data_IF_522947085934
#
_entry.id   IF_522947085934
#
_cell.length_a   1.000
_cell.length_b   1.000
_cell.length_c   1.000
_cell.angle_alpha   90.00
_cell.angle_beta   90.00
_cell.angle_gamma   90.00
#
_symmetry.space_group_name_H-M   'P 1'
#
loop_
_entity.id
_entity.type
_entity.pdbx_description
1 polymer ?
#
# COMPACT_ATOMS: atom_id res chain seq x y z
N UNK A 1 27.92 -31.93 29.31
CA UNK A 1 26.90 -31.82 28.15
C UNK A 1 27.07 -30.64 27.18
N UNK A 2 26.97 -31.77 25.60
CA UNK A 2 27.36 -30.64 24.88
C UNK A 2 25.94 -30.12 24.35
N UNK A 3 26.26 -29.19 24.16
CA UNK A 3 24.76 -28.57 23.85
C UNK A 3 25.07 -27.82 22.46
N UNK A 4 24.30 -28.55 21.01
CA UNK A 4 24.04 -27.24 20.35
C UNK A 4 23.55 -26.41 20.12
N UNK A 5 23.66 -24.89 19.85
CA UNK A 5 22.68 -24.32 19.43
C UNK A 5 22.69 -24.03 18.10
N UNK A 6 21.31 -24.02 17.60
CA UNK A 6 21.22 -23.64 16.14
C UNK A 6 20.02 -22.38 16.09
N UNK A 7 20.50 -21.68 15.29
CA UNK A 7 19.42 -20.62 14.99
C UNK A 7 19.14 -20.32 13.49
N UNK A 8 17.87 -19.92 13.12
CA UNK A 8 17.37 -19.73 11.60
C UNK A 8 16.94 -18.45 11.76
N UNK A 9 17.46 -17.52 10.78
CA UNK A 9 17.34 -16.11 10.89
C UNK A 9 16.70 -15.55 9.18
N UNK A 10 15.71 -14.93 9.15
CA UNK A 10 15.10 -14.54 7.92
C UNK A 10 15.26 -12.93 7.58
N UNK A 11 15.42 -12.03 6.75
CA UNK A 11 15.60 -10.94 6.62
C UNK A 11 15.52 -10.52 4.95
N UNK A 12 14.68 -9.36 5.01
CA UNK A 12 14.18 -8.90 3.68
C UNK A 12 14.49 -7.20 3.77
N UNK A 13 15.43 -7.18 2.70
CA UNK A 13 15.70 -5.60 2.46
C UNK A 13 14.79 -4.51 2.14
N UNK A 14 15.35 -3.62 2.60
CA UNK A 14 14.05 -2.61 2.34
C UNK A 14 14.76 -1.72 1.04
N UNK A 15 14.11 -1.27 0.08
CA UNK A 15 14.29 -0.49 -0.81
C UNK A 15 13.60 0.94 -0.67
N UNK A 16 13.82 2.48 -0.73
CA UNK A 16 13.07 3.37 -0.56
C UNK A 16 12.61 3.80 -1.93
N UNK A 17 11.49 3.52 -2.25
CA UNK A 17 11.33 4.69 -3.83
C UNK A 17 10.19 5.83 -3.35
N UNK A 18 10.76 7.04 -4.23
CA UNK A 18 10.58 8.37 -4.01
C UNK A 18 9.10 8.26 -4.27
N UNK A 19 7.86 9.10 -3.66
CA UNK A 19 6.40 9.01 -3.96
C UNK A 19 5.54 10.15 -4.49
N UNK A 20 5.05 10.20 -5.37
CA UNK A 20 4.16 10.81 -5.97
C UNK A 20 2.56 10.82 -5.17
N UNK A 21 1.80 11.60 -5.43
CA UNK A 21 0.40 11.17 -4.92
C UNK A 21 -0.03 10.08 -4.67
N UNK A 22 -0.11 9.27 -3.76
CA UNK A 22 -1.20 7.77 -3.34
C UNK A 22 -1.92 7.45 -3.60
N UNK A 23 -2.65 6.30 -3.55
CA UNK A 23 -4.23 6.16 -3.50
C UNK A 23 -4.86 5.69 -2.51
N UNK A 24 -3.66 5.71 -1.80
CA UNK A 24 -3.56 4.97 -0.03
C UNK A 24 -1.48 4.62 0.25
N UNK A 25 -1.96 3.08 1.29
CA UNK A 25 -0.88 2.77 1.27
C UNK A 25 -1.10 1.19 1.37
N UNK A 26 0.48 0.74 1.38
CA UNK A 26 0.38 -0.71 1.13
C UNK A 26 0.74 -1.30 2.00
N UNK A 27 0.16 -2.73 2.42
CA UNK A 27 -0.41 -3.60 3.66
C UNK A 27 1.31 -3.95 3.95
N UNK A 28 1.17 -3.73 5.81
CA UNK A 28 2.41 -3.95 6.27
C UNK A 28 1.77 -5.33 7.12
N UNK A 29 2.51 -6.70 7.48
CA UNK A 29 2.25 -7.57 8.03
C UNK A 29 1.61 -7.60 9.83
N UNK A 30 2.37 -6.38 10.00
CA UNK A 30 2.24 -5.79 11.64
C UNK A 30 1.23 -4.37 11.70
N UNK A 31 0.67 -4.12 10.32
CA UNK A 31 0.05 -3.05 10.48
C UNK A 31 -1.93 -3.16 9.70
N UNK A 32 -3.07 -2.82 10.49
CA UNK A 32 -4.03 -2.78 10.11
C UNK A 32 -4.05 -2.19 8.30
N UNK A 33 -4.83 -2.81 7.75
CA UNK A 33 -4.86 -1.69 6.74
C UNK A 33 -5.39 -0.69 6.72
N UNK A 34 -4.83 0.21 6.46
CA UNK A 34 -5.47 1.86 6.81
C UNK A 34 -6.66 2.20 5.77
N UNK A 35 -7.51 2.34 6.30
CA UNK A 35 -8.69 3.00 5.56
C UNK A 35 -9.00 4.42 5.31
N UNK A 36 -8.25 5.33 4.82
CA UNK A 36 -8.46 6.36 4.41
C UNK A 36 -9.66 6.20 3.74
N UNK A 37 -10.96 6.50 4.17
CA UNK A 37 -12.29 6.32 3.17
C UNK A 37 -11.52 6.68 1.88
N UNK A 38 -11.32 5.59 0.69
CA UNK A 38 -11.38 5.46 -0.90
C UNK A 38 -11.48 6.60 -1.75
N UNK A 39 -12.31 7.82 -0.94
CA UNK A 39 -13.22 9.22 -1.49
C UNK A 39 -12.36 10.03 -1.41
N UNK A 40 -11.50 10.13 0.06
CA UNK A 40 -11.06 11.40 0.34
C UNK A 40 -9.51 11.74 -0.86
N UNK A 41 -9.62 11.09 -1.29
CA UNK A 41 -8.58 11.24 -2.44
C UNK A 41 -8.43 11.79 -4.29
N UNK A 42 -9.75 11.84 -4.27
CA UNK A 42 -10.36 12.60 -5.26
C UNK A 42 -10.61 13.99 -5.54
N UNK A 43 -10.47 14.95 -4.13
CA UNK A 43 -10.99 16.27 -4.20
C UNK A 43 -9.20 16.75 -4.46
N UNK A 44 -8.43 16.07 -4.06
CA UNK A 44 -6.67 16.98 -4.37
C UNK A 44 -5.98 16.40 -5.61
N UNK A 45 -6.70 15.34 -6.74
CA UNK A 45 -6.61 14.84 -7.55
C UNK A 45 -7.18 16.34 -8.49
N UNK A 46 -8.64 16.37 -8.38
CA UNK A 46 -9.19 17.31 -9.32
C UNK A 46 -8.94 18.79 -9.10
N UNK A 47 -8.30 19.07 -8.12
CA UNK A 47 -7.36 20.33 -7.20
C UNK A 47 -6.46 20.52 -7.90
N UNK A 48 -5.36 19.60 -8.47
CA UNK A 48 -4.30 19.62 -9.26
C UNK A 48 -4.39 20.27 -10.86
N UNK A 49 -5.97 19.66 -11.54
CA UNK A 49 -6.18 20.14 -12.99
C UNK A 49 -6.53 21.95 -12.25
N UNK A 50 -6.96 22.38 -11.21
CA UNK A 50 -7.39 23.65 -10.98
C UNK A 50 -6.33 24.98 -11.37
N UNK A 51 -4.88 23.97 -11.17
CA UNK A 51 -3.94 24.74 -10.71
C UNK A 51 -2.51 24.71 -12.28
N UNK A 52 -2.83 24.03 -13.35
CA UNK A 52 -2.58 23.77 -14.84
C UNK A 52 -1.73 22.72 -14.65
N UNK A 53 -2.11 21.61 -13.54
CA UNK A 53 -1.56 20.40 -13.88
C UNK A 53 -2.16 19.64 -14.82
N UNK A 54 -1.06 18.96 -15.53
CA UNK A 54 -1.03 18.22 -16.98
C UNK A 54 -1.52 16.84 -16.97
N UNK A 55 -0.63 16.35 -15.54
CA UNK A 55 -0.47 14.23 -15.66
C UNK A 55 -0.62 14.34 -14.50
N UNK A 56 -1.78 13.11 -14.13
CA UNK A 56 -1.83 12.42 -12.88
C UNK A 56 -1.89 11.08 -12.99
N UNK A 57 -0.82 10.03 -12.27
CA UNK A 57 -0.70 8.56 -12.41
C UNK A 57 -1.51 8.48 -10.63
N UNK A 58 -2.02 7.52 -10.83
CA UNK A 58 -3.02 6.50 -9.86
C UNK A 58 -1.29 5.69 -9.42
N UNK A 59 -1.17 5.35 -8.25
CA UNK A 59 -0.17 4.85 -7.70
C UNK A 59 -0.55 4.37 -6.48
N UNK A 60 -1.46 3.21 -6.31
CA UNK A 60 -1.29 2.00 -7.38
C UNK A 60 -3.43 2.38 -8.21
N UNK A 61 -3.19 2.00 -9.77
CA UNK A 61 -4.71 2.05 -10.29
C UNK A 61 -4.59 0.19 -10.28
N UNK A 62 -3.96 -1.02 -10.15
CA UNK A 62 -4.20 -2.13 -10.10
C UNK A 62 -2.93 -2.30 -9.19
N UNK A 63 -2.53 -2.97 -8.07
CA UNK A 63 -2.09 -3.28 -6.84
C UNK A 63 -1.03 -4.54 -7.58
N UNK A 64 -1.92 -5.93 -7.47
CA UNK A 64 -1.88 -6.98 -7.20
C UNK A 64 -1.11 -7.48 -6.42
N UNK A 65 -0.69 -8.83 -6.74
CA UNK A 65 0.53 -9.08 -5.32
C UNK A 65 1.92 -9.58 -5.92
N UNK A 66 2.74 -9.74 -4.45
CA UNK A 66 3.81 -10.05 -4.67
C UNK A 66 3.65 -11.84 -4.47
N UNK A 67 4.52 -12.05 -5.85
CA UNK A 67 4.37 -13.51 -6.19
C UNK A 67 5.95 -13.79 -5.69
N UNK A 68 6.17 -15.64 -4.84
CA UNK A 68 7.37 -15.51 -4.75
C UNK A 68 8.14 -14.67 -3.73
N UNK A 69 9.24 -14.59 -3.50
CA UNK A 69 10.55 -14.27 -2.25
C UNK A 69 10.68 -13.06 -2.92
N UNK A 70 11.53 -13.02 -4.15
CA UNK A 70 11.39 -11.86 -4.55
C UNK A 70 11.12 -10.17 -5.01
N UNK A 71 9.88 -10.33 -4.60
CA UNK A 71 8.75 -9.40 -4.96
C UNK A 71 8.58 -8.71 -4.37
N UNK A 72 8.32 -8.79 -3.11
CA UNK A 72 8.12 -7.93 -1.81
C UNK A 72 9.30 -7.08 -1.48
N UNK A 73 9.06 -6.12 -0.77
CA UNK A 73 10.43 -4.78 -0.16
C UNK A 73 9.69 -5.81 1.53
N UNK A 74 10.87 -5.43 2.44
CA UNK A 74 10.38 -5.53 3.50
C UNK A 74 9.20 -5.14 4.26
N UNK A 75 8.92 -6.37 5.07
CA UNK A 75 7.46 -6.64 5.79
C UNK A 75 6.19 -6.17 4.79
N UNK A 76 6.55 -5.55 3.71
CA UNK A 76 5.15 -5.88 2.61
C UNK A 76 4.61 -7.50 2.65
N UNK A 77 3.05 -7.37 2.76
CA UNK A 77 2.48 -8.59 2.43
C UNK A 77 2.67 -9.04 0.83
N UNK A 78 2.28 -10.26 0.66
CA UNK A 78 2.14 -11.20 -0.82
C UNK A 78 0.90 -10.12 -1.20
N UNK A 79 -0.13 -9.40 -0.70
CA UNK A 79 -1.15 -8.81 -0.96
C UNK A 79 -0.55 -7.37 -0.96
N UNK A 80 0.03 -7.10 -2.44
CA UNK A 80 0.92 -5.51 -2.55
C UNK A 80 -0.41 -4.62 -2.02
N UNK A 81 -1.47 -4.19 -2.97
CA UNK A 81 -2.51 -3.22 -2.61
C UNK A 81 -3.71 -3.22 -3.12
N UNK A 82 -4.62 -3.58 -2.25
CA UNK A 82 -6.47 -3.80 -2.69
C UNK A 82 -7.30 -2.72 -2.31
N UNK A 83 -6.76 -1.74 -2.28
CA UNK A 83 -7.64 -0.74 -2.00
C UNK A 83 -7.25 0.35 -3.45
N UNK A 84 -6.90 -0.22 -4.75
CA UNK A 84 -6.84 0.16 -5.86
C UNK A 84 -8.14 -0.14 -6.72
N UNK A 85 -8.49 0.87 -7.60
CA UNK A 85 -9.02 0.83 -8.46
C UNK A 85 -10.10 -0.25 -8.85
N UNK A 86 -8.99 -1.64 -9.22
CA UNK A 86 -8.55 -2.33 -9.58
C UNK A 86 -8.22 -3.31 -7.93
N UNK A 87 -9.02 -4.00 -7.39
CA UNK A 87 -8.54 -4.65 -6.43
C UNK A 87 -7.10 -6.08 -6.84
N UNK A 88 -6.56 -6.54 -5.67
CA UNK A 88 -5.46 -7.57 -5.89
C UNK A 88 -5.95 -8.96 -7.00
N UNK A 89 -7.29 -9.28 -7.04
CA UNK A 89 -7.40 -9.82 -8.15
C UNK A 89 -7.85 -9.16 -9.61
N UNK A 90 -8.53 -7.85 -9.86
CA UNK A 90 -8.09 -7.46 -11.28
C UNK A 90 -9.66 -7.03 -10.64
N UNK A 91 -10.65 -6.82 -9.59
CA UNK A 91 -12.07 -6.94 -9.97
C UNK A 91 -12.18 -5.25 -9.53
N UNK A 92 -13.07 -4.66 -10.28
CA UNK A 92 -13.20 -3.26 -10.08
C UNK A 92 -13.76 -2.99 -8.35
N UNK A 93 -13.04 -2.24 -7.66
CA UNK A 93 -13.32 -1.66 -6.49
C UNK A 93 -14.67 -0.61 -6.77
N UNK A 94 -15.26 -1.06 -6.22
CA UNK A 94 -16.39 0.20 -6.30
C UNK A 94 -17.20 1.04 -4.81
N UNK A 95 -16.92 2.34 -4.83
CA UNK A 95 -17.21 3.21 -5.85
C UNK A 95 -15.87 4.06 -6.62
N UNK A 96 -15.11 3.50 -5.89
CA UNK A 96 -13.90 3.95 -6.46
C UNK A 96 -13.74 4.21 -8.24
N UNK A 97 -13.51 3.01 -8.58
CA UNK A 97 -13.44 2.48 -9.80
C UNK A 97 -14.30 3.68 -10.97
N UNK A 98 -15.55 3.67 -10.52
CA UNK A 98 -16.53 4.36 -11.08
C UNK A 98 -16.44 5.81 -10.93
N UNK A 99 -16.45 6.57 -9.96
CA UNK A 99 -15.96 8.12 -9.60
C UNK A 99 -14.88 8.40 -10.10
N UNK A 100 -13.79 7.60 -10.64
CA UNK A 100 -12.78 7.85 -11.17
C UNK A 100 -12.91 7.78 -12.90
N UNK A 101 -13.69 6.67 -13.14
CA UNK A 101 -13.83 6.75 -15.06
C UNK A 101 -15.29 8.42 -15.34
N UNK A 102 -16.28 8.34 -14.12
CA UNK A 102 -16.76 9.42 -14.34
C UNK A 102 -15.68 10.76 -14.04
N UNK A 103 -15.23 11.05 -13.33
CA UNK A 103 -14.15 12.04 -13.19
C UNK A 103 -13.34 12.09 -14.57
N UNK A 104 -12.56 10.59 -15.16
CA UNK A 104 -11.90 11.35 -16.23
C UNK A 104 -13.28 11.22 -17.30
N UNK A 105 -13.92 11.09 -17.35
CA UNK A 105 -15.20 11.64 -18.93
C UNK A 105 -14.95 13.10 -18.69
N UNK A 106 -15.60 13.86 -17.62
CA UNK A 106 -15.75 15.08 -17.30
C UNK A 106 -14.26 15.92 -17.39
N UNK A 107 -12.95 15.35 -17.32
CA UNK A 107 -11.62 15.86 -17.99
C UNK A 107 -11.74 15.70 -19.13
N UNK A 108 -12.01 14.25 -20.45
CA UNK A 108 -11.83 14.22 -21.38
C UNK A 108 -12.87 15.13 -22.23
N UNK A 109 -13.58 16.01 -22.01
CA UNK A 109 -14.75 16.68 -22.09
C UNK A 109 -14.05 17.96 -21.79
N UNK A 110 -13.41 18.03 -20.85
CA UNK A 110 -12.60 19.57 -21.09
C UNK A 110 -11.19 19.82 -21.24
N UNK A 111 -11.13 18.70 -22.10
CA UNK A 111 -9.58 18.64 -22.58
C UNK A 111 -9.27 20.08 -23.46
N UNK A 112 -10.24 20.07 -24.31
CA UNK A 112 -10.15 21.22 -25.08
C UNK A 112 -9.65 22.67 -24.24
N UNK A 113 -10.36 22.99 -23.70
CA UNK A 113 -10.20 24.17 -23.12
C UNK A 113 -8.79 24.13 -22.06
N UNK A 114 -8.39 23.19 -21.20
CA UNK A 114 -7.71 23.01 -19.92
C UNK A 114 -6.24 23.15 -20.83
N UNK A 115 -6.32 22.55 -22.32
CA UNK A 115 -4.55 22.55 -23.07
C UNK A 115 -4.61 23.65 -24.06
N UNK A 116 -5.43 24.73 -24.39
CA UNK A 116 -5.47 25.64 -25.14
C UNK A 116 -5.80 26.96 -24.23
N UNK A 117 -6.66 26.89 -23.65
CA UNK A 117 -7.42 28.15 -22.91
C UNK A 117 -6.43 28.97 -21.60
N UNK A 118 -7.04 29.94 -22.04
CA UNK A 118 -5.82 30.54 -20.32
C UNK A 118 -6.89 30.91 -18.91
N UNK A 119 -5.72 30.25 -18.67
CA UNK A 119 -6.19 30.38 -16.89
C UNK A 119 -6.82 31.52 -16.15
N UNK A 120 -8.09 31.55 -15.35
CA UNK A 120 -8.23 32.93 -14.44
C UNK A 120 -8.83 32.09 -13.39
N UNK A 121 -8.62 32.71 -12.36
CA UNK A 121 -8.46 32.26 -11.13
C UNK A 121 -9.31 33.29 -10.22
N UNK A 122 -10.45 32.97 -9.76
CA UNK A 122 -11.41 34.30 -9.14
C UNK A 122 -11.76 33.47 -7.72
N UNK A 123 -11.24 34.47 -7.00
CA UNK A 123 -11.05 34.07 -5.38
C UNK A 123 -12.30 34.94 -4.30
N UNK A 124 -13.57 33.99 -4.40
CA UNK A 124 -14.74 34.29 -3.69
C UNK A 124 -14.81 34.63 -2.37
N UNK A 125 -13.75 33.92 -1.24
CA UNK A 125 -13.53 33.86 -0.30
C UNK A 125 -12.67 33.13 0.06
N UNK A 126 -12.14 32.80 1.69
CA UNK A 126 -10.70 31.67 1.74
C UNK A 126 -10.79 29.96 1.09
N UNK A 127 -11.95 30.18 1.20
CA UNK A 127 -12.36 28.49 0.96
C UNK A 127 -13.30 28.51 -0.39
N UNK A 128 -13.31 29.30 -0.95
CA UNK A 128 -13.90 29.34 -2.48
C UNK A 128 -13.29 29.83 -3.55
N UNK A 129 -13.18 29.31 -4.62
CA UNK A 129 -12.49 29.40 -5.60
C UNK A 129 -13.04 29.32 -7.27
N UNK A 130 -13.31 30.16 -7.84
CA UNK A 130 -13.34 29.72 -9.29
C UNK A 130 -12.23 29.61 -10.15
N UNK A 131 -12.16 28.89 -10.79
CA UNK A 131 -11.19 29.16 -11.91
C UNK A 131 -11.30 27.92 -13.27
N UNK A 132 -11.43 29.28 -13.74
CA UNK A 132 -11.89 28.67 -15.36
C UNK A 132 -10.83 29.10 -16.34
N UNK A 133 -10.45 27.95 -17.36
CA UNK A 133 -10.02 27.70 -18.61
C UNK A 133 -10.52 28.38 -19.60
N UNK A 134 -10.14 29.08 -20.08
CA UNK A 134 -11.22 29.84 -21.02
C UNK A 134 -10.23 30.33 -22.43
N UNK A 135 -11.03 30.12 -23.77
CA UNK A 135 -10.62 30.35 -25.20
C UNK A 135 -11.63 31.13 -25.77
N UNK A 136 -11.96 32.40 -25.92
CA UNK A 136 -12.95 32.89 -26.31
C UNK A 136 -13.43 32.72 -28.25
N UNK A 137 -12.14 32.97 -28.34
CA UNK A 137 -11.81 32.96 -30.32
C UNK A 137 -12.63 31.01 -30.61
N UNK A 138 -12.65 30.40 -29.57
CA UNK A 138 -12.82 28.78 -30.31
C UNK A 138 -14.22 28.66 -29.86
N UNK A 139 -14.57 29.25 -28.60
CA UNK A 139 -15.98 29.10 -27.67
C UNK A 139 -15.58 27.58 -26.83
N UNK A 140 -14.60 27.76 -26.18
CA UNK A 140 -13.79 26.96 -26.00
C UNK A 140 -13.95 27.14 -23.88
N UNK A 141 -14.60 27.07 -23.12
CA UNK A 141 -14.41 26.99 -21.64
C UNK A 141 -14.86 25.37 -20.60
N UNK A 142 -14.09 26.22 -19.63
CA UNK A 142 -14.39 24.90 -18.19
C UNK A 142 -14.17 25.89 -17.27
N UNK A 143 -15.19 25.43 -16.84
CA UNK A 143 -15.08 25.90 -15.09
C UNK A 143 -14.91 24.84 -13.83
N UNK A 144 -14.07 25.05 -12.68
CA UNK A 144 -13.99 24.27 -11.68
C UNK A 144 -14.35 25.51 -10.64
N UNK A 145 -15.30 24.62 -9.87
CA UNK A 145 -16.22 25.43 -8.79
C UNK A 145 -15.05 24.40 -7.47
N UNK A 146 -14.46 25.38 -6.21
CA UNK A 146 -13.92 24.72 -5.75
C UNK A 146 -14.50 25.44 -4.71
N UNK A 147 -15.42 24.33 -3.38
CA UNK A 147 -15.15 24.21 -1.88
C UNK A 147 -13.92 23.62 -1.10
N UNK A 148 -12.76 24.47 -1.00
CA UNK A 148 -11.95 24.07 0.36
C UNK A 148 -12.57 24.07 1.98
N UNK A 149 -13.08 23.99 2.32
CA UNK A 149 -14.30 24.21 3.62
C UNK A 149 -14.16 22.37 4.21
N UNK A 150 -13.59 22.34 5.38
CA UNK A 150 -14.09 20.29 5.36
C UNK A 150 -15.07 20.46 6.18
N UNK A 151 -15.71 21.65 6.43
CA UNK A 151 -17.19 21.16 7.54
C UNK A 151 -18.55 21.94 6.62
N UNK A 152 -18.78 22.66 6.26
CA UNK A 152 -19.80 23.30 5.47
C UNK A 152 -19.80 23.05 3.82
N UNK A 153 -20.87 23.09 3.41
CA UNK A 153 -21.34 23.21 2.09
C UNK A 153 -21.26 24.21 2.08
N UNK A 154 -21.17 25.26 0.84
CA UNK A 154 -21.24 26.15 0.34
C UNK A 154 -21.99 26.62 -1.28
N UNK A 155 -22.83 27.78 -1.42
CA UNK A 155 -23.23 28.26 -2.87
C UNK A 155 -22.61 29.33 -3.47
N UNK A 156 -21.96 28.73 -4.43
CA UNK A 156 -21.13 30.09 -5.05
C UNK A 156 -22.45 30.46 -6.38
N UNK A 157 -22.47 31.84 -6.35
CA UNK A 157 -22.99 32.60 -8.26
C UNK A 157 -22.22 32.80 -8.84
N UNK A 158 -22.07 31.86 -10.07
CA UNK A 158 -21.51 31.89 -11.17
C UNK A 158 -22.11 31.68 -12.44
N UNK A 159 -21.98 33.32 -13.29
CA UNK A 159 -22.63 33.26 -14.30
C UNK A 159 -24.25 33.33 -14.49
N UNK A 160 -24.62 34.09 -13.40
CA UNK A 160 -26.36 34.26 -13.08
C UNK A 160 -27.03 32.88 -12.61
N UNK A 161 -26.10 32.00 -12.12
CA UNK A 161 -26.35 30.82 -11.61
C UNK A 161 -25.55 30.45 -10.72
N UNK A 162 -26.67 30.12 -9.25
CA UNK A 162 -26.16 29.74 -8.55
C UNK A 162 -25.67 28.00 -8.39
N UNK A 163 -24.56 27.74 -7.25
CA UNK A 163 -24.08 26.06 -7.59
C UNK A 163 -23.83 25.84 -6.24
N UNK A 164 -24.93 24.40 -5.81
CA UNK A 164 -24.04 24.04 -4.40
C UNK A 164 -23.14 23.35 -4.57
N UNK A 165 -22.42 23.31 -3.59
CA UNK A 165 -20.71 22.93 -3.69
C UNK A 165 -21.14 22.02 -1.90
N UNK A 166 -20.91 20.64 -1.97
CA UNK A 166 -21.01 20.18 -0.40
C UNK A 166 -19.15 20.25 -0.25
N UNK A 167 -19.24 20.20 0.86
CA UNK A 167 -17.74 20.68 1.69
C UNK A 167 -16.31 19.53 1.53
N UNK A 168 -14.92 20.17 1.18
CA UNK A 168 -14.40 19.62 0.86
C UNK A 168 -15.00 19.23 -0.94
N UNK A 169 -15.16 19.85 -1.87
CA UNK A 169 -15.30 19.07 -3.12
C UNK A 169 -15.03 20.47 -4.24
N UNK A 170 -15.22 19.62 -5.65
CA UNK A 170 -14.87 20.54 -6.71
C UNK A 170 -15.78 20.02 -7.90
N UNK A 171 -16.61 20.81 -8.43
CA UNK A 171 -17.58 20.81 -9.38
C UNK A 171 -17.04 20.83 -10.55
N UNK A 172 -16.79 20.50 -11.37
CA UNK A 172 -16.19 20.38 -12.87
C UNK A 172 -17.65 20.90 -14.35
N UNK A 173 -17.48 22.18 -14.35
CA UNK A 173 -18.30 22.35 -15.67
C UNK A 173 -17.77 22.47 -16.71
N UNK A 174 -17.83 21.10 -17.94
CA UNK A 174 -16.90 21.52 -19.13
C UNK A 174 -17.25 22.65 -20.43
N UNK A 175 -18.49 23.31 -19.98
CA UNK A 175 -19.13 24.56 -20.91
C UNK A 175 -19.29 25.62 -19.79
N UNK A 176 -18.43 25.71 -18.82
CA UNK A 176 -19.24 27.13 -18.51
C UNK A 176 -20.97 26.84 -17.51
N UNK A 177 -21.33 26.17 -17.44
CA UNK A 177 -23.04 25.91 -17.02
C UNK A 177 -22.90 25.08 -16.37
N UNK A 178 -22.70 24.05 -17.00
CA UNK A 178 -23.75 22.48 -16.69
C UNK A 178 -22.77 21.79 -15.84
N UNK A 179 -22.93 21.35 -14.51
CA UNK A 179 -22.09 20.24 -13.33
C UNK A 179 -21.97 19.11 -13.89
N UNK A 180 -21.31 18.50 -14.50
CA UNK A 180 -21.15 17.11 -14.91
C UNK A 180 -20.33 15.77 -13.83
N UNK A 181 -19.85 16.67 -13.08
CA UNK A 181 -19.23 16.11 -12.59
C UNK A 181 -19.00 16.93 -10.92
N UNK A 182 -18.97 16.20 -9.71
CA UNK A 182 -18.28 16.88 -8.39
C UNK A 182 -17.77 15.64 -7.55
N UNK A 183 -16.77 15.86 -7.00
CA UNK A 183 -15.94 15.20 -6.31
C UNK A 183 -16.49 14.35 -5.23
N UNK A 184 -17.78 14.85 -4.40
CA UNK A 184 -18.19 14.32 -3.31
C UNK A 184 -19.35 13.72 -3.53
N UNK A 185 -19.92 14.11 -4.93
CA UNK A 185 -21.35 13.91 -5.40
C UNK A 185 -21.04 12.24 -6.27
N UNK A 186 -21.20 11.25 -5.55
CA UNK A 186 -20.75 9.90 -6.00
C UNK A 186 -21.96 8.78 -6.50
N UNK A 187 -21.86 8.84 -7.95
CA UNK A 187 -23.00 7.88 -8.25
C UNK A 187 -22.99 6.77 -8.59
N UNK A 188 -21.63 6.14 -8.80
CA UNK A 188 -21.11 4.83 -8.69
C UNK A 188 -21.82 3.79 -7.43
N UNK A 189 -22.76 2.67 -7.93
CA UNK A 189 -23.19 2.01 -6.81
C UNK A 189 -21.46 1.18 -6.22
N UNK A 190 -21.77 0.91 -4.63
CA UNK A 190 -21.08 0.32 -3.92
C UNK A 190 -21.11 -0.96 -3.90
N UNK A 191 -19.77 -1.76 -4.26
CA UNK A 191 -19.31 -2.86 -4.07
C UNK A 191 -19.16 -3.38 -2.53
N UNK A 192 -19.11 -5.20 -2.89
CA UNK A 192 -18.43 -5.07 -1.48
C UNK A 192 -18.02 -7.14 -2.22
N UNK A 193 -16.43 -7.22 -1.69
CA UNK A 193 -16.06 -8.62 -1.79
C UNK A 193 -16.26 -9.54 -1.16
N UNK A 194 -17.16 -10.78 -1.13
CA UNK A 194 -17.32 -11.98 -0.58
C UNK A 194 -16.07 -12.98 -1.25
N UNK A 195 -15.88 -13.53 -0.21
CA UNK A 195 -14.96 -14.92 -0.31
C UNK A 195 -16.12 -16.54 -0.03
N UNK A 196 -16.07 -16.98 -1.56
CA UNK A 196 -16.81 -18.03 -1.23
C UNK A 196 -16.21 -19.66 -1.49
N UNK A 197 -16.03 -20.66 -0.69
CA UNK A 197 -15.07 -21.78 -0.82
C UNK A 197 -15.30 -22.60 -2.09
N UNK A 198 -14.46 -22.95 -2.95
CA UNK A 198 -15.08 -23.43 -4.21
C UNK A 198 -15.77 -24.98 -4.00
N UNK A 199 -16.49 -25.54 -4.63
CA UNK A 199 -16.73 -26.36 -5.15
C UNK A 199 -16.04 -27.51 -5.95
N UNK A 200 -15.62 -27.18 -6.42
CA UNK A 200 -14.51 -27.36 -7.71
C UNK A 200 -12.95 -28.15 -7.09
N UNK A 201 -12.54 -26.79 -6.14
CA UNK A 201 -11.10 -27.14 -6.07
C UNK A 201 -10.87 -27.87 -4.69
N UNK A 202 -11.19 -28.97 -4.48
CA UNK A 202 -11.33 -30.09 -3.76
C UNK A 202 -10.27 -30.64 -3.24
N UNK A 203 -9.15 -30.11 -2.26
CA UNK A 203 -7.79 -31.01 -2.02
C UNK A 203 -8.03 -31.99 -1.08
N UNK A 204 -8.52 -33.64 -1.39
CA UNK A 204 -8.50 -34.78 -0.53
C UNK A 204 -7.21 -35.67 -0.51
N UNK A 205 -6.00 -34.85 -1.05
CA UNK A 205 -4.83 -36.14 -0.54
C UNK A 205 -3.57 -34.93 0.08
N UNK A 206 -3.68 -34.62 1.31
CA UNK A 206 -2.05 -33.89 1.02
C UNK A 206 -1.21 -35.24 2.02
N UNK A 207 -0.28 -34.71 1.85
CA UNK A 207 1.04 -35.21 2.27
C UNK A 207 2.16 -34.24 2.82
N UNK A 208 2.87 -34.94 4.02
CA UNK A 208 3.81 -33.88 4.64
C UNK A 208 5.16 -34.63 5.14
N UNK A 209 5.93 -33.53 4.32
CA UNK A 209 7.08 -33.55 4.32
C UNK A 209 7.84 -33.01 5.66
N UNK A 210 8.33 -33.91 6.89
CA UNK A 210 9.16 -32.83 7.74
C UNK A 210 10.73 -32.56 7.52
N UNK A 211 10.88 -31.38 7.38
CA UNK A 211 12.21 -31.03 6.90
C UNK A 211 13.20 -30.99 8.29
N UNK A 212 14.51 -31.66 8.01
CA UNK A 212 15.57 -32.40 9.29
C UNK A 212 16.05 -31.38 9.43
N UNK A 213 16.37 -30.74 10.83
CA UNK A 213 17.51 -29.75 11.26
C UNK A 213 18.88 -29.85 11.20
N UNK A 214 19.31 -29.25 10.72
CA UNK A 214 21.01 -29.53 10.17
C UNK A 214 21.82 -29.55 11.06
N UNK A 215 22.68 -30.59 11.68
CA UNK A 215 23.91 -30.51 12.69
C UNK A 215 24.85 -29.56 12.47
N UNK A 216 25.82 -29.23 12.90
CA UNK A 216 27.00 -28.72 12.95
C UNK A 216 28.14 -29.35 11.98
N UNK A 217 28.06 -30.27 12.06
CA UNK A 217 28.50 -31.94 10.95
C UNK A 217 28.14 -31.60 9.39
N UNK A 218 26.73 -31.16 9.11
CA UNK A 218 25.98 -31.24 8.08
C UNK A 218 26.10 -29.52 7.59
N UNK A 219 26.51 -28.41 7.92
CA UNK A 219 27.07 -26.78 7.37
C UNK A 219 28.34 -27.09 7.13
N UNK A 220 28.58 -26.26 6.14
CA UNK A 220 30.03 -26.68 5.63
C UNK A 220 31.23 -25.09 5.93
N UNK A 221 29.87 -24.04 5.98
CA UNK A 221 30.60 -22.56 6.03
C UNK A 221 31.01 -22.24 7.73
N UNK A 222 32.29 -22.49 7.82
CA UNK A 222 32.71 -22.42 9.07
C UNK A 222 33.70 -21.09 9.68
N UNK A 223 32.89 -19.96 10.19
CA UNK A 223 33.61 -19.09 10.35
C UNK A 223 33.30 -18.55 11.93
N UNK A 224 34.46 -18.11 12.94
CA UNK A 224 34.91 -17.67 14.07
C UNK A 224 33.20 -16.98 14.59
N UNK A 225 32.47 -16.06 13.72
CA UNK A 225 31.60 -15.38 14.08
C UNK A 225 30.76 -15.09 12.63
N UNK A 226 29.13 -15.23 13.20
CA UNK A 226 27.93 -15.16 12.31
C UNK A 226 28.25 -14.10 11.65
N UNK A 227 27.78 -14.90 10.05
CA UNK A 227 27.75 -13.68 9.00
C UNK A 227 26.00 -12.71 9.13
N UNK A 228 26.39 -11.97 8.34
CA UNK A 228 25.07 -11.11 7.89
C UNK A 228 24.43 -11.62 6.93
N UNK A 229 22.99 -11.87 7.39
CA UNK A 229 22.05 -12.85 6.53
C UNK A 229 22.35 -12.65 4.95
N UNK A 230 21.94 -11.36 4.60
CA UNK A 230 21.72 -10.57 2.76
C UNK A 230 23.13 -10.72 2.11
N UNK A 231 24.04 -10.72 3.33
CA UNK A 231 25.74 -10.76 2.64
C UNK A 231 26.52 -12.10 2.16
N UNK A 232 25.64 -13.05 3.45
CA UNK A 232 25.76 -14.56 2.93
C UNK A 232 25.01 -15.40 2.46
N UNK A 233 23.51 -15.43 2.00
CA UNK A 233 22.58 -15.56 1.06
C UNK A 233 22.97 -15.24 -0.16
N UNK A 234 23.12 -13.74 -0.20
CA UNK A 234 22.73 -13.43 -1.84
C UNK A 234 21.51 -13.27 -2.23
N UNK A 235 20.32 -12.84 -1.34
CA UNK A 235 19.07 -13.14 -1.09
C UNK A 235 18.72 -14.26 -2.38
N UNK A 236 19.31 -15.46 -2.56
CA UNK A 236 19.01 -16.92 -2.97
C UNK A 236 18.20 -17.14 -1.78
N UNK A 237 18.19 -17.33 -1.07
CA UNK A 237 17.00 -18.09 0.35
C UNK A 237 16.77 -17.01 1.47
N UNK A 238 15.83 -16.62 1.66
CA UNK A 238 15.29 -15.80 2.83
C UNK A 238 15.59 -16.89 4.19
N UNK A 239 16.46 -18.10 4.14
CA UNK A 239 16.78 -18.76 5.65
C UNK A 239 18.15 -19.24 5.67
N UNK A 240 19.08 -19.23 6.62
CA UNK A 240 20.05 -19.59 6.76
C UNK A 240 20.12 -19.67 8.26
N UNK A 241 20.82 -21.35 8.45
CA UNK A 241 21.62 -22.21 9.19
C UNK A 241 22.66 -21.33 10.20
N UNK A 242 22.63 -20.91 11.23
CA UNK A 242 23.98 -20.76 12.37
C UNK A 242 23.42 -21.95 13.24
N UNK A 243 24.88 -22.02 13.20
CA UNK A 243 25.01 -23.48 14.29
C UNK A 243 26.11 -22.88 15.43
N UNK A 244 26.29 -22.40 16.43
CA UNK A 244 27.38 -23.33 17.43
C UNK A 244 27.14 -24.20 18.38
N UNK A 245 28.24 -24.85 19.26
CA UNK A 245 28.34 -25.97 20.37
C UNK A 245 29.19 -25.20 21.19
N UNK A 246 28.47 -25.35 21.87
CA UNK A 246 28.42 -24.94 23.94
C UNK A 246 29.10 -25.91 24.38
N UNK A 247 29.81 -26.39 25.18
CA UNK A 247 30.87 -27.71 26.05
C UNK A 247 30.14 -26.85 27.15
N UNK A 248 29.48 -27.69 27.83
CA UNK A 248 28.98 -27.05 29.60
C UNK A 248 29.31 -27.94 30.47
N UNK A 249 29.94 -27.74 31.40
CA UNK A 249 30.77 -28.90 32.42
C UNK A 249 29.94 -29.06 33.54
N UNK A 250 30.11 -29.88 34.54
CA UNK A 250 29.03 -29.71 35.61
C UNK A 250 29.38 -28.58 36.63
N UNK A 251 30.12 -28.03 36.66
CA UNK A 251 30.75 -26.94 37.38
C UNK A 251 29.90 -25.33 36.32
N UNK A 252 29.47 -25.39 35.39
CA UNK A 252 28.84 -24.33 34.96
C UNK A 252 27.24 -24.14 34.89
N UNK A 253 27.02 -25.44 35.71
CA UNK A 253 25.75 -25.53 35.81
C UNK A 253 25.10 -25.45 37.16
N UNK A 254 24.14 -24.46 37.67
CA UNK A 254 23.84 -24.27 38.80
C UNK A 254 23.44 -25.51 39.69
N UNK A 255 23.99 -25.05 41.02
CA UNK A 255 23.91 -25.93 42.00
C UNK A 255 22.29 -26.55 42.47
N UNK A 256 21.43 -25.98 42.03
CA UNK A 256 20.30 -25.77 41.86
C UNK A 256 19.54 -26.52 40.96
N UNK A 257 18.77 -27.62 41.25
CA UNK A 257 18.52 -28.62 40.02
C UNK A 257 17.30 -27.62 39.16
N UNK A 258 16.24 -27.15 39.85
CA UNK A 258 15.51 -26.37 39.55
C UNK A 258 15.26 -24.97 38.27
N UNK A 259 17.01 -24.83 38.24
CA UNK A 259 17.66 -23.17 37.59
C UNK A 259 18.23 -23.82 36.13
N UNK A 260 17.47 -23.57 35.35
CA UNK A 260 17.92 -24.09 34.11
C UNK A 260 19.05 -22.56 33.42
N UNK A 261 20.06 -23.21 32.73
CA UNK A 261 20.63 -21.80 31.86
C UNK A 261 19.85 -21.09 30.94
N UNK A 262 20.16 -20.20 30.59
CA UNK A 262 19.07 -19.07 29.70
C UNK A 262 20.26 -18.86 28.42
N UNK A 263 19.51 -18.78 27.62
CA UNK A 263 20.39 -18.93 26.05
C UNK A 263 19.56 -17.79 25.62
N UNK A 264 20.30 -16.60 25.66
CA UNK A 264 19.77 -14.93 25.06
C UNK A 264 20.73 -14.84 23.71
N UNK A 265 19.91 -14.76 22.04
CA UNK A 265 20.27 -14.69 21.15
C UNK A 265 19.82 -13.32 20.73
N UNK A 266 20.87 -12.50 20.52
CA UNK A 266 20.71 -10.81 19.87
C UNK A 266 20.67 -10.98 18.23
N UNK A 267 19.51 -10.47 17.70
CA UNK A 267 19.34 -10.80 16.24
C UNK A 267 18.85 -9.51 15.56
N UNK A 268 19.26 -9.34 14.32
CA UNK A 268 19.15 -7.33 13.92
C UNK A 268 17.99 -8.10 12.99
N UNK A 269 17.10 -9.59 13.44
CA UNK A 269 16.10 -9.59 12.49
C UNK A 269 15.64 -10.38 11.48
N UNK A 270 14.46 -10.81 11.02
CA UNK A 270 13.83 -10.38 10.86
C UNK A 270 12.79 -11.31 12.01
N UNK A 271 13.12 -12.43 11.57
CA UNK A 271 12.66 -13.77 12.56
C UNK A 271 13.57 -14.73 12.60
N UNK A 272 13.60 -15.35 14.52
CA UNK A 272 14.53 -16.40 15.19
C UNK A 272 13.68 -17.64 14.87
N UNK A 273 14.00 -19.17 14.41
CA UNK A 273 14.07 -19.79 15.27
C UNK A 273 14.68 -20.23 16.16
N UNK A 274 14.88 -21.24 17.00
CA UNK A 274 16.00 -21.87 18.09
C UNK A 274 15.85 -23.18 17.83
N UNK A 275 16.89 -23.89 17.74
CA UNK A 275 16.86 -25.42 18.06
C UNK A 275 17.68 -25.57 19.04
N UNK A 276 17.62 -26.29 20.16
CA UNK A 276 18.61 -27.03 21.13
C UNK A 276 18.96 -28.22 21.33
N UNK A 277 20.21 -28.68 21.19
CA UNK A 277 19.95 -30.60 20.85
C UNK A 277 18.80 -31.25 20.03
N UNK A 278 18.39 -30.41 18.82
CA UNK A 278 17.17 -30.53 17.65
C UNK A 278 15.64 -30.34 18.39
N UNK A 279 15.58 -29.96 19.59
CA UNK A 279 14.33 -29.33 20.13
C UNK A 279 14.45 -27.93 19.63
N UNK A 280 13.03 -27.52 19.39
CA UNK A 280 12.65 -26.09 19.43
C UNK A 280 12.42 -25.77 20.46
N UNK A 281 12.96 -24.50 20.48
CA UNK A 281 12.61 -23.84 22.31
C UNK A 281 12.60 -22.43 21.91
N UNK A 282 12.37 -21.72 20.77
CA UNK A 282 11.85 -20.58 20.06
C UNK A 282 11.11 -21.20 19.05
#
# INVERSE_FOLDING_TARGET
MEGSVQTHSLVHGPDKLLSGPRTGLHSTEYSATPLPSALLKIYPLVARFTRNGTLNNYYMYYGGSNFGRTSSSSFVTTRYYDEAPLDEYGLRREPKFGHLRDLHRALKLSKKPLLRGTPKVERISQDLEITTYEKPSENLCVAFLTNNDTREAKTIHFRGKDYYLPSKSVSILPDCKTVVYNTAAIVAQHSSRNFVVSQQAKFSKWEMFKETIPTINDLTDRTPAPKELYSFTKDVSDYAWYSTSIKIDARDLPMRPDVRPGIHIASLGHALLAFVNGERRI
#
